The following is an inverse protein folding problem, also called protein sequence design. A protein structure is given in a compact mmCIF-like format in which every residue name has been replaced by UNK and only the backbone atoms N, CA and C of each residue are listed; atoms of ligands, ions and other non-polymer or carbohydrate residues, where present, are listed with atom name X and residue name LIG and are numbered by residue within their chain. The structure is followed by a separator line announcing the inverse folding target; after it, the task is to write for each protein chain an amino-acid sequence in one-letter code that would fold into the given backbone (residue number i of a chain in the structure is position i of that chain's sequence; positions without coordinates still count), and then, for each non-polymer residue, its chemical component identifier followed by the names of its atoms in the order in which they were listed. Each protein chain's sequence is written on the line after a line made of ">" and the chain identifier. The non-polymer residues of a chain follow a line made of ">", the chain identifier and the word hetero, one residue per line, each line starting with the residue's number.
data_IF_019969564029
#
_entry.id   IF_019969564029
#
_cell.length_a   1.000
_cell.length_b   1.000
_cell.length_c   1.000
_cell.angle_alpha   90.00
_cell.angle_beta   90.00
_cell.angle_gamma   90.00
#
_symmetry.space_group_name_H-M   'P 1'
#
loop_
_entity.id
_entity.type
_entity.pdbx_description
1 polymer ?
#
# COMPACT_ATOMS: atom_id res chain seq x y z
N UNK A 1 17.58 10.26 2.22
CA UNK A 1 16.23 9.40 2.79
C UNK A 1 16.82 8.25 3.87
N UNK A 2 15.88 7.58 4.66
CA UNK A 2 16.40 6.53 5.95
C UNK A 2 16.70 5.39 4.90
N UNK A 3 17.83 4.56 5.26
CA UNK A 3 18.45 3.42 4.95
C UNK A 3 17.68 2.67 4.45
N UNK A 4 16.57 2.37 5.89
CA UNK A 4 15.57 1.29 5.48
C UNK A 4 14.34 1.40 4.44
N UNK A 5 14.23 2.72 4.32
CA UNK A 5 13.30 3.43 3.43
C UNK A 5 13.99 2.89 1.72
N UNK A 6 15.50 3.28 1.81
CA UNK A 6 16.09 2.85 0.69
C UNK A 6 15.77 1.29 0.54
N UNK A 7 16.83 0.60 1.20
CA UNK A 7 16.32 -0.87 1.39
C UNK A 7 15.48 -1.14 0.55
N UNK A 8 14.21 -0.77 1.45
CA UNK A 8 12.60 -1.01 1.02
C UNK A 8 12.16 -0.89 -0.89
N UNK A 9 13.40 0.02 -1.13
CA UNK A 9 12.94 0.25 -2.75
C UNK A 9 13.96 -0.38 -3.93
N UNK A 10 15.13 -1.17 -3.12
CA UNK A 10 15.69 -1.95 -3.70
C UNK A 10 14.93 -2.88 -4.20
N UNK A 11 14.18 -3.43 -2.95
CA UNK A 11 13.43 -5.24 -3.53
C UNK A 11 14.16 -6.03 -2.59
N UNK A 12 15.35 -5.84 -1.62
CA UNK A 12 16.09 -6.61 -1.01
C UNK A 12 14.87 -7.12 0.62
N UNK A 13 14.15 -6.62 0.92
CA UNK A 13 13.45 -6.31 2.46
C UNK A 13 12.43 -5.32 2.22
N UNK A 14 11.52 -5.66 3.41
CA UNK A 14 10.62 -4.98 3.43
C UNK A 14 11.20 -3.72 4.26
N UNK A 15 10.77 -2.50 4.73
CA UNK A 15 11.47 -1.55 5.72
C UNK A 15 12.28 -2.70 6.89
N UNK A 16 11.12 -2.98 7.75
CA UNK A 16 11.38 -3.82 8.91
C UNK A 16 12.41 -5.08 9.21
N UNK A 17 12.52 -6.02 7.75
CA UNK A 17 13.21 -6.66 7.24
C UNK A 17 14.88 -5.98 7.16
N UNK A 18 14.83 -4.63 6.25
CA UNK A 18 15.92 -3.92 6.40
C UNK A 18 16.44 -3.84 7.70
N UNK A 19 15.91 -3.07 8.84
CA UNK A 19 16.49 -2.86 9.94
C UNK A 19 16.73 -3.82 10.50
N UNK A 20 16.64 -5.30 10.39
CA UNK A 20 16.94 -6.75 10.47
C UNK A 20 18.30 -6.51 10.06
N UNK A 21 18.32 -6.33 8.64
CA UNK A 21 19.78 -6.33 8.07
C UNK A 21 20.78 -5.30 8.30
N UNK A 22 20.23 -3.96 8.53
CA UNK A 22 21.25 -3.65 9.23
C UNK A 22 21.80 -3.91 10.57
N UNK A 23 20.88 -4.03 11.18
CA UNK A 23 21.10 -4.57 12.92
C UNK A 23 22.19 -5.71 13.23
N UNK A 24 22.01 -6.53 11.48
CA UNK A 24 23.35 -7.52 11.52
C UNK A 24 24.42 -7.33 10.96
N UNK A 25 24.80 -5.85 10.75
CA UNK A 25 25.89 -5.32 10.25
C UNK A 25 25.74 -5.52 8.64
N UNK A 26 25.04 -6.53 7.85
CA UNK A 26 25.34 -6.55 6.49
C UNK A 26 25.38 -5.56 5.53
N UNK A 27 24.69 -4.63 6.25
CA UNK A 27 25.07 -3.47 5.35
C UNK A 27 25.81 -2.38 5.24
N UNK A 28 26.01 -1.89 4.46
CA UNK A 28 27.46 -0.93 4.37
C UNK A 28 26.53 0.15 3.46
N UNK A 29 27.45 1.23 3.33
CA UNK A 29 27.35 2.88 3.12
C UNK A 29 28.46 3.12 2.92
N UNK A 30 29.03 3.87 1.46
CA UNK A 30 30.56 4.32 1.24
C UNK A 30 31.56 2.85 1.53
N UNK A 31 31.41 1.72 1.71
CA UNK A 31 31.84 1.14 2.29
C UNK A 31 31.95 0.88 3.96
N UNK A 32 31.65 1.33 4.89
CA UNK A 32 31.20 1.52 6.43
C UNK A 32 30.26 0.92 6.52
N UNK A 33 30.15 0.37 7.76
CA UNK A 33 28.73 -0.90 7.88
C UNK A 33 27.72 0.38 9.14
N UNK A 34 26.62 0.64 7.99
CA UNK A 34 25.70 1.42 8.49
C UNK A 34 25.11 1.16 9.98
N UNK A 35 24.33 2.04 10.65
CA UNK A 35 23.58 2.24 11.68
C UNK A 35 22.16 2.56 11.06
N UNK A 36 20.91 1.82 12.62
CA UNK A 36 19.66 2.14 11.81
C UNK A 36 19.27 3.40 11.75
N UNK A 37 20.05 4.41 12.30
CA UNK A 37 19.65 5.97 12.27
C UNK A 37 20.41 6.69 10.60
N UNK A 38 21.01 5.46 10.16
CA UNK A 38 21.80 5.95 8.52
C UNK A 38 20.77 6.75 7.73
N UNK A 39 21.28 7.69 7.07
CA UNK A 39 20.56 8.26 6.12
C UNK A 39 21.23 8.17 4.66
N UNK A 40 20.93 8.01 3.36
CA UNK A 40 21.07 7.62 2.29
C UNK A 40 21.36 8.67 1.40
N UNK A 41 22.32 9.85 0.78
CA UNK A 41 22.26 10.81 0.26
C UNK A 41 22.04 10.34 -1.18
N UNK A 42 22.30 11.59 -2.07
CA UNK A 42 22.22 10.86 -3.84
C UNK A 42 23.69 11.38 -3.88
N UNK A 43 24.10 10.06 -4.49
CA UNK A 43 25.67 9.48 -4.63
C UNK A 43 26.23 8.96 -3.72
N UNK A 44 25.40 8.62 -2.71
CA UNK A 44 26.33 7.46 -1.50
C UNK A 44 25.96 5.81 -2.48
N UNK A 45 27.00 5.17 -2.51
CA UNK A 45 26.81 3.53 -2.48
C UNK A 45 26.39 2.50 -1.42
N UNK A 46 25.44 2.16 -1.83
CA UNK A 46 24.69 1.24 -0.79
C UNK A 46 25.06 -0.30 -1.15
N UNK A 47 25.75 -1.02 -0.29
CA UNK A 47 25.68 -2.48 -0.55
C UNK A 47 25.45 -3.36 0.60
N UNK A 48 25.06 -5.05 0.14
CA UNK A 48 24.36 -6.17 0.92
C UNK A 48 25.59 -6.83 0.65
N UNK A 49 26.47 -6.90 1.99
CA UNK A 49 27.90 -8.25 1.77
C UNK A 49 28.51 -8.11 0.34
N UNK A 50 29.07 -6.95 -0.48
CA UNK A 50 30.11 -6.84 -1.26
C UNK A 50 28.85 -6.32 -2.45
N UNK A 51 27.37 -6.35 -2.45
CA UNK A 51 26.60 -6.88 -3.78
C UNK A 51 25.80 -5.29 -3.50
N UNK A 52 26.16 -4.87 -4.83
CA UNK A 52 25.58 -3.04 -4.74
C UNK A 52 24.29 -2.77 -4.75
N UNK A 53 23.54 -2.40 -4.45
CA UNK A 53 21.73 -2.03 -4.07
C UNK A 53 21.16 -0.87 -4.88
N UNK A 54 20.58 -0.85 -5.88
CA UNK A 54 20.10 -0.22 -6.81
C UNK A 54 18.62 -0.09 -6.80
N UNK A 55 18.13 1.16 -6.20
CA UNK A 55 16.43 1.20 -6.19
C UNK A 55 15.89 0.61 -7.94
N UNK A 56 14.96 -0.11 -7.49
CA UNK A 56 14.07 -0.46 -8.71
C UNK A 56 13.32 1.04 -9.26
N UNK A 57 12.87 0.64 -10.43
CA UNK A 57 11.97 1.84 -11.11
C UNK A 57 10.48 1.79 -10.02
N UNK A 58 10.15 3.24 -10.30
CA UNK A 58 8.93 3.72 -9.63
C UNK A 58 7.85 2.59 -10.23
N UNK A 59 6.82 1.99 -9.25
CA UNK A 59 5.54 1.24 -10.04
C UNK A 59 4.80 1.91 -9.31
N UNK A 60 3.69 2.65 -9.98
CA UNK A 60 2.33 2.53 -9.68
C UNK A 60 1.17 1.60 -10.03
N UNK A 61 0.42 1.05 -9.21
CA UNK A 61 -0.46 -0.13 -9.71
C UNK A 61 -1.91 -0.17 -9.10
N UNK A 62 -2.73 -0.02 -10.21
CA UNK A 62 -4.44 0.01 -9.49
C UNK A 62 -4.76 -1.64 -9.69
N UNK A 63 -5.25 -2.21 -8.60
CA UNK A 63 -5.83 -3.47 -8.41
C UNK A 63 -6.97 -3.83 -8.21
N UNK A 64 -7.73 -4.14 -8.97
CA UNK A 64 -9.12 -4.61 -9.10
C UNK A 64 -9.47 -5.61 -7.60
N UNK A 65 -9.42 -5.53 -6.65
CA UNK A 65 -9.02 -6.85 -5.51
C UNK A 65 -10.20 -7.81 -5.60
N UNK A 66 -10.04 -8.79 -5.59
CA UNK A 66 -11.40 -9.82 -5.42
C UNK A 66 -11.33 -10.28 -3.98
N UNK A 67 -12.66 -10.37 -3.78
CA UNK A 67 -13.01 -10.95 -2.36
C UNK A 67 -11.91 -12.58 -1.99
N UNK A 68 -11.51 -12.86 -0.84
CA UNK A 68 -10.82 -13.75 -0.40
C UNK A 68 -9.34 -13.47 -0.50
N UNK A 69 -8.86 -12.64 -0.59
CA UNK A 69 -7.15 -12.07 -0.84
C UNK A 69 -7.08 -11.21 -0.05
N UNK A 70 -5.60 -11.62 1.25
CA UNK A 70 -5.08 -10.91 2.09
C UNK A 70 -4.43 -9.44 1.71
N UNK A 71 -4.55 -8.29 2.22
CA UNK A 71 -3.82 -7.56 1.80
C UNK A 71 -2.62 -7.17 2.88
N UNK A 72 -2.01 -8.54 2.07
CA UNK A 72 0.16 -8.55 2.57
C UNK A 72 0.81 -8.42 1.77
N UNK A 73 1.89 -8.20 1.90
CA UNK A 73 3.01 -8.68 1.15
C UNK A 73 3.58 -10.54 1.61
N UNK A 74 3.22 -11.11 2.31
CA UNK A 74 3.37 -12.45 3.03
C UNK A 74 2.46 -12.70 3.73
N UNK A 75 1.98 -13.98 4.02
CA UNK A 75 1.26 -14.80 4.71
C UNK A 75 1.13 -15.89 5.29
N UNK A 76 1.41 -16.11 6.41
CA UNK A 76 2.06 -16.97 7.30
C UNK A 76 0.89 -18.51 7.03
N UNK A 77 -0.45 -18.46 6.66
CA UNK A 77 -1.01 -19.69 6.43
C UNK A 77 -1.40 -19.92 5.52
N UNK A 78 -0.61 -19.27 4.16
CA UNK A 78 -0.62 -19.30 2.92
C UNK A 78 -1.51 -19.39 1.94
N UNK A 79 -2.64 -17.93 2.63
CA UNK A 79 -4.27 -17.28 1.62
C UNK A 79 -3.28 -16.72 0.67
N UNK A 80 -4.25 -16.33 -0.63
CA UNK A 80 -3.61 -15.45 -1.97
C UNK A 80 -3.72 -14.32 -1.42
N UNK A 81 -2.26 -13.51 -1.50
CA UNK A 81 -2.01 -11.90 -1.51
C UNK A 81 -2.47 -11.08 -2.11
N UNK A 82 -2.66 -9.93 -2.44
CA UNK A 82 -2.97 -8.70 -3.30
C UNK A 82 -1.23 -8.61 -4.13
N UNK A 83 -0.23 -9.15 -3.16
CA UNK A 83 0.97 -8.81 -3.96
C UNK A 83 0.99 -10.07 -4.94
N UNK A 84 0.80 -11.28 -4.61
CA UNK A 84 0.70 -12.42 -5.06
C UNK A 84 -0.29 -12.13 -6.53
N UNK A 85 -1.07 -11.57 -6.65
CA UNK A 85 -1.99 -11.40 -8.22
C UNK A 85 -1.48 -10.23 -8.73
N UNK A 86 -0.08 -9.42 -8.70
CA UNK A 86 0.24 -8.35 -9.20
C UNK A 86 2.12 -9.26 -9.70
N UNK A 87 1.52 -9.13 -11.20
CA UNK A 87 3.16 -9.47 -12.21
C UNK A 87 3.76 -8.51 -12.74
N UNK A 88 4.23 -8.00 -11.80
CA UNK A 88 4.94 -6.57 -12.11
C UNK A 88 6.67 -6.64 -11.49
N UNK A 89 7.53 -6.23 -12.52
CA UNK A 89 9.32 -6.53 -12.65
C UNK A 89 9.29 -5.51 -11.10
N UNK A 90 9.32 -4.52 -10.92
CA UNK A 90 9.54 -4.14 -9.67
C UNK A 90 8.58 -4.85 -8.68
N UNK A 91 8.75 -4.45 -7.29
CA UNK A 91 8.59 -4.92 -5.99
C UNK A 91 7.65 -4.03 -5.20
N UNK A 92 5.94 -4.44 -5.52
CA UNK A 92 4.84 -3.05 -4.75
C UNK A 92 4.56 -3.79 -4.01
N UNK A 93 4.04 -3.00 -3.11
CA UNK A 93 3.19 -3.14 -1.74
C UNK A 93 2.03 -2.41 -1.68
N UNK A 94 0.98 -3.04 -0.57
CA UNK A 94 -0.37 -1.86 -0.51
C UNK A 94 -0.05 -0.98 -0.41
N UNK A 95 -0.88 0.15 -1.05
CA UNK A 95 -1.23 1.59 -0.45
C UNK A 95 -2.57 1.53 0.33
N UNK A 96 -2.62 1.36 1.78
CA UNK A 96 -3.88 1.30 2.84
C UNK A 96 -4.01 -0.40 2.87
N UNK A 97 -5.51 -0.72 3.35
CA UNK A 97 -5.68 -2.46 3.27
C UNK A 97 -7.52 -2.67 3.25
N UNK A 98 -7.67 -3.02 2.81
CA UNK A 98 -8.69 -3.67 2.34
C UNK A 98 -8.80 -5.54 3.09
N UNK A 99 -10.12 -5.38 3.61
CA UNK A 99 -10.73 -6.96 4.48
C UNK A 99 -10.18 -7.69 3.49
N UNK A 100 -10.55 -9.28 3.53
CA UNK A 100 -9.76 -10.35 2.61
C UNK A 100 -11.75 -10.31 2.17
N UNK A 101 -12.80 -10.39 3.11
CA UNK A 101 -13.59 -9.85 1.96
C UNK A 101 -14.45 -8.75 1.31
N UNK A 102 -13.56 -7.76 1.77
CA UNK A 102 -13.78 -6.40 0.68
C UNK A 102 -12.83 -6.81 -0.98
N UNK A 103 -13.84 -6.19 -1.37
CA UNK A 103 -13.71 -6.16 -2.83
C UNK A 103 -13.43 -4.76 -3.43
N UNK A 104 -12.87 -3.92 -4.46
CA UNK A 104 -12.10 -2.97 -5.15
C UNK A 104 -11.15 -2.36 -5.52
N UNK A 105 -11.10 -1.20 -5.57
CA UNK A 105 -9.39 -0.52 -5.82
C UNK A 105 -8.56 -0.67 -4.68
N UNK A 106 -7.43 -0.89 -5.47
CA UNK A 106 -6.50 -0.99 -4.18
C UNK A 106 -5.01 -0.32 -5.12
N UNK A 107 -4.49 0.37 -4.35
CA UNK A 107 -3.12 1.11 -4.98
C UNK A 107 -1.98 0.06 -4.55
N UNK A 108 -1.24 -0.26 -5.00
CA UNK A 108 -0.11 -1.30 -4.53
C UNK A 108 1.19 -0.19 -5.13
N UNK A 109 2.49 0.17 -4.72
CA UNK A 109 3.93 0.92 -5.27
C UNK A 109 4.86 0.42 -4.55
N UNK A 110 6.02 0.47 -5.13
CA UNK A 110 6.76 0.97 -3.98
C UNK A 110 7.44 2.14 -3.88
N UNK A 111 6.83 3.20 -3.85
CA UNK A 111 7.07 4.76 -3.39
C UNK A 111 6.83 4.75 -2.17
N UNK A 112 7.55 4.70 -1.24
CA UNK A 112 7.53 5.04 -0.14
C UNK A 112 6.57 6.14 0.54
N UNK A 113 6.74 6.96 0.03
CA UNK A 113 5.68 8.21 0.65
C UNK A 113 4.70 7.77 0.76
N UNK A 114 3.59 7.24 0.26
CA UNK A 114 2.33 7.08 0.14
C UNK A 114 1.54 6.41 1.35
N UNK A 115 2.28 5.89 2.26
CA UNK A 115 1.99 4.94 3.49
C UNK A 115 1.67 5.48 4.74
N UNK A 116 0.71 5.88 4.69
CA UNK A 116 0.19 5.73 6.53
C UNK A 116 -1.15 5.95 6.76
N UNK A 117 -1.04 5.36 8.04
CA UNK A 117 -2.71 5.08 8.38
C UNK A 117 -3.21 5.60 9.90
N UNK A 118 -3.36 6.66 10.51
CA UNK A 118 -3.67 6.72 11.95
C UNK A 118 -4.86 6.20 12.57
N UNK A 119 -4.66 5.81 13.86
CA UNK A 119 -5.90 5.52 14.73
C UNK A 119 -6.60 6.28 15.75
N UNK A 120 -7.82 6.12 15.90
CA UNK A 120 -8.52 7.14 16.30
C UNK A 120 -9.53 7.61 16.35
N UNK A 121 -10.66 8.30 16.73
CA UNK A 121 -12.36 8.42 16.46
C UNK A 121 -12.87 9.00 14.83
N UNK A 122 -13.45 8.07 14.44
CA UNK A 122 -13.50 8.58 13.01
C UNK A 122 -14.20 9.76 12.66
N UNK A 123 -13.40 10.53 11.52
CA UNK A 123 -14.19 11.91 10.84
C UNK A 123 -15.55 11.62 10.27
N UNK A 124 -16.20 12.23 10.43
CA UNK A 124 -17.69 12.79 9.51
C UNK A 124 -17.49 12.05 8.05
N UNK A 125 -17.94 11.08 7.75
CA UNK A 125 -18.63 10.04 6.36
C UNK A 125 -18.80 11.04 5.87
N UNK A 126 -19.12 10.94 4.01
CA UNK A 126 -20.39 11.36 3.49
C UNK A 126 -21.15 10.24 3.24
N UNK A 127 -22.60 10.03 3.36
CA UNK A 127 -23.51 9.09 3.06
C UNK A 127 -24.27 9.57 2.13
N UNK A 128 -24.67 8.48 1.20
CA UNK A 128 -25.66 8.93 -0.39
C UNK A 128 -26.81 7.46 -0.02
N UNK A 129 -27.33 7.44 -0.10
CA UNK A 129 -28.38 6.36 -0.14
C UNK A 129 -28.47 5.98 -1.83
N UNK A 130 -28.72 4.99 -2.42
CA UNK A 130 -28.45 4.59 -3.45
C UNK A 130 -29.69 3.62 -4.33
N UNK A 131 -30.44 2.91 -3.22
CA UNK A 131 -31.74 1.99 -2.78
C UNK A 131 -31.59 1.51 -1.32
N UNK A 132 -32.45 0.70 -1.39
CA UNK A 132 -33.57 -0.34 0.03
C UNK A 132 -31.91 -0.44 0.48
N UNK A 133 -31.39 -1.41 -0.32
CA UNK A 133 -29.82 -1.99 0.94
C UNK A 133 -29.09 -1.07 0.29
N UNK A 134 -28.62 -0.68 -0.28
CA UNK A 134 -27.73 -0.03 -0.80
C UNK A 134 -27.20 1.38 -0.60
N UNK A 135 -25.78 1.48 0.23
CA UNK A 135 -25.40 3.12 0.73
C UNK A 135 -23.74 3.70 0.22
N UNK A 136 -23.44 4.46 -0.60
CA UNK A 136 -22.41 5.07 -0.80
C UNK A 136 -21.94 5.84 0.28
N UNK A 137 -20.40 5.29 0.52
CA UNK A 137 -19.73 6.63 1.91
C UNK A 137 -18.81 6.83 1.27
N UNK A 138 -18.41 8.24 1.39
CA UNK A 138 -17.14 8.27 1.46
C UNK A 138 -15.95 8.85 2.46
N UNK A 139 -15.39 8.28 3.12
CA UNK A 139 -14.46 8.27 3.70
C UNK A 139 -12.99 8.83 3.15
N UNK A 140 -12.31 10.14 4.25
CA UNK A 140 -10.87 10.56 4.23
C UNK A 140 -9.99 9.75 4.89
N UNK A 141 -10.12 8.19 5.69
CA UNK A 141 -9.50 7.91 6.59
C UNK A 141 -9.91 6.58 6.25
N UNK A 142 -8.85 5.22 6.86
CA UNK A 142 -9.08 3.81 6.99
C UNK A 142 -9.07 2.92 7.68
N UNK A 143 -9.84 3.08 8.95
CA UNK A 143 -9.43 2.80 10.03
C UNK A 143 -10.12 1.12 10.13
N UNK A 144 -9.54 0.38 10.85
CA UNK A 144 -9.87 -1.36 10.96
C UNK A 144 -11.30 -1.66 10.65
N UNK A 145 -11.68 -2.18 9.70
CA UNK A 145 -13.09 -2.51 9.71
C UNK A 145 -14.07 -1.19 9.56
N UNK A 146 -13.70 -0.10 9.43
CA UNK A 146 -14.33 1.11 9.75
C UNK A 146 -15.72 1.57 9.15
N UNK A 147 -16.24 0.93 7.70
CA UNK A 147 -17.46 0.93 6.98
C UNK A 147 -17.98 0.14 8.31
N UNK A 148 -17.79 -1.25 8.10
CA UNK A 148 -18.67 -1.96 8.81
C UNK A 148 -19.04 -1.93 10.13
N UNK A 149 -17.74 -1.40 11.17
CA UNK A 149 -18.52 -0.63 12.42
C UNK A 149 -19.43 0.42 12.31
N UNK A 150 -19.49 1.55 11.20
CA UNK A 150 -20.16 2.81 11.22
C UNK A 150 -21.46 1.82 10.88
N UNK A 151 -22.13 1.32 9.88
CA UNK A 151 -23.09 0.98 9.54
C UNK A 151 -23.81 -0.19 10.89
N UNK A 152 -23.00 -1.31 11.52
CA UNK A 152 -23.78 -2.11 12.61
C UNK A 152 -24.20 -1.34 13.29
N UNK A 153 -23.14 -0.13 13.67
CA UNK A 153 -23.51 0.91 14.92
C UNK A 153 -24.85 1.68 14.55
N UNK A 154 -25.36 1.71 13.70
CA UNK A 154 -26.69 2.87 13.36
C UNK A 154 -27.81 1.03 12.35
N UNK A 155 -27.45 -0.29 12.86
CA UNK A 155 -28.78 -1.53 13.23
C UNK A 155 -28.09 -2.09 11.65
N UNK A 156 -27.39 -1.78 10.46
CA UNK A 156 -27.05 -2.14 9.21
C UNK A 156 -26.15 -2.98 8.92
N UNK A 157 -26.27 -3.98 9.34
CA UNK A 157 -24.75 -4.55 9.50
C UNK A 157 -24.39 -5.17 7.56
N UNK A 158 -23.44 -4.64 7.52
CA UNK A 158 -22.60 -4.80 6.01
C UNK A 158 -22.60 -6.42 5.33
N UNK A 159 -23.45 -6.64 4.27
CA UNK A 159 -23.18 -7.85 3.84
C UNK A 159 -22.39 -7.71 2.33
N UNK A 160 -22.00 -6.62 2.11
CA UNK A 160 -21.24 -6.49 0.94
C UNK A 160 -20.53 -5.39 0.71
N UNK A 161 -19.26 -5.50 0.83
CA UNK A 161 -18.61 -4.15 0.71
C UNK A 161 -17.42 -3.98 -0.55
N UNK A 162 -17.87 -2.78 -1.48
CA UNK A 162 -17.12 -2.75 -2.93
C UNK A 162 -16.26 -1.37 -2.54
N UNK A 163 -15.01 -1.19 -2.40
CA UNK A 163 -14.59 0.58 -2.83
C UNK A 163 -14.20 0.57 -4.63
N UNK A 164 -15.37 1.64 -5.11
CA UNK A 164 -15.45 1.62 -6.61
C UNK A 164 -14.28 2.69 -6.67
N UNK A 165 -14.17 3.54 -5.67
CA UNK A 165 -13.00 4.92 -5.55
C UNK A 165 -11.68 4.53 -5.25
N UNK A 166 -10.70 4.83 -5.38
CA UNK A 166 -9.32 5.15 -4.03
C UNK A 166 -8.53 6.20 -4.60
N UNK A 167 -8.28 7.35 -4.14
CA UNK A 167 -7.35 8.46 -4.42
C UNK A 167 -7.63 8.80 -5.81
N UNK A 168 -9.05 8.99 -6.07
CA UNK A 168 -9.48 9.81 -7.29
C UNK A 168 -9.31 8.72 -8.26
N UNK A 169 -8.88 7.17 -8.62
CA UNK A 169 -8.50 6.19 -9.23
C UNK A 169 -9.92 5.40 -8.84
N UNK A 170 -10.47 5.21 -10.28
CA UNK A 170 -11.68 3.63 -9.95
C UNK A 170 -10.84 2.12 -11.30
N UNK A 171 -11.96 1.45 -10.60
CA UNK A 171 -11.64 -0.05 -11.08
C UNK A 171 -12.70 -0.23 -12.80
N UNK A 172 -13.02 0.82 -13.08
CA UNK A 172 -13.98 0.74 -14.08
C UNK A 172 -13.18 -0.03 -15.13
N UNK A 173 -13.44 -0.65 -16.48
CA UNK A 173 -12.58 -1.65 -17.42
C UNK A 173 -11.86 -2.44 -16.50
N UNK A 174 -11.81 -2.68 -15.27
CA UNK A 174 -10.64 -3.69 -14.90
C UNK A 174 -11.21 -4.83 -14.44
N UNK A 175 -11.27 -5.74 -14.86
CA UNK A 175 -11.84 -7.71 -14.14
C UNK A 175 -11.22 -7.60 -12.76
N UNK A 176 -11.97 -7.93 -11.92
CA UNK A 176 -11.89 -8.14 -10.55
C UNK A 176 -10.62 -9.52 -10.51
N UNK A 177 -9.23 -9.13 -9.57
CA UNK A 177 -8.53 -9.95 -9.66
C UNK A 177 -7.27 -9.81 -10.79
N UNK A 178 -7.56 -8.53 -11.84
CA UNK A 178 -6.78 -7.88 -12.70
C UNK A 178 -6.07 -6.18 -12.05
N UNK A 179 -4.82 -5.96 -12.44
CA UNK A 179 -4.47 -4.97 -12.32
C UNK A 179 -4.00 -4.14 -13.86
N UNK A 180 -4.17 -3.23 -13.70
CA UNK A 180 -3.03 -1.44 -14.79
C UNK A 180 -1.99 -0.63 -14.08
N UNK A 181 -1.03 -0.54 -14.77
CA UNK A 181 -0.34 0.74 -14.22
C UNK A 181 -1.44 1.83 -14.44
N UNK A 182 -1.01 2.86 -13.37
CA UNK A 182 -1.35 4.02 -13.53
C UNK A 182 -0.57 4.69 -14.20
N UNK A 183 -1.67 5.83 -15.41
CA UNK A 183 -1.24 6.64 -16.04
C UNK A 183 -0.08 8.03 -15.71
N UNK A 184 0.71 8.65 -16.15
CA UNK A 184 1.27 9.60 -15.39
C UNK A 184 0.40 10.67 -14.95
N UNK A 185 -0.58 10.57 -15.38
CA UNK A 185 -1.32 11.93 -14.92
C UNK A 185 -2.06 11.31 -13.72
N UNK A 186 -2.10 10.10 -13.67
CA UNK A 186 -2.94 9.64 -12.36
C UNK A 186 -1.90 9.30 -11.52
N UNK A 187 -1.03 9.09 -11.64
CA UNK A 187 0.98 9.44 -10.94
C UNK A 187 0.81 10.79 -10.04
N UNK A 188 0.80 11.70 -11.16
CA UNK A 188 0.70 13.00 -10.71
C UNK A 188 -0.20 13.54 -9.51
N UNK A 189 -1.53 13.17 -9.96
CA UNK A 189 -2.49 13.23 -8.92
C UNK A 189 -2.76 12.85 -7.85
N UNK A 190 -1.93 11.40 -7.80
CA UNK A 190 -2.19 10.59 -6.12
C UNK A 190 -1.00 11.07 -5.06
N UNK A 191 0.51 11.50 -6.19
CA UNK A 191 1.51 12.37 -5.47
C UNK A 191 1.20 14.17 -4.77
N UNK A 192 0.08 14.14 -5.61
CA UNK A 192 -0.44 15.55 -5.05
C UNK A 192 -0.73 15.75 -3.51
N UNK A 193 -2.02 14.13 -3.71
CA UNK A 193 -2.56 14.11 -2.31
C UNK A 193 -1.67 14.07 -1.19
N UNK A 194 -0.71 13.84 -0.91
CA UNK A 194 0.40 12.77 -0.18
C UNK A 194 1.08 14.00 0.35
N UNK A 195 1.06 15.63 -0.67
CA UNK A 195 1.73 16.44 -0.16
C UNK A 195 1.02 17.39 0.81
N UNK A 196 -0.38 17.34 0.50
CA UNK A 196 -1.37 18.11 1.14
C UNK A 196 -1.68 17.60 2.60
N UNK A 197 -1.41 17.05 3.24
CA UNK A 197 -1.84 16.11 4.40
C UNK A 197 -0.16 15.68 5.58
#
# INVERSE_FOLDING_TARGET
>A
MRLNAYLARTGVASRRGADELIKRGRIRVNGVTAGLSTYVKEGDVVDLDGRLLLPQALAYVLLHKPAGVVTTASDPHGRPTVVGLVEHDSRVVPVGRLDADTTGALLLTNDGELAQLDDGPTAPAQARRLGPSLVELSIHEGRKHQVKRMLEAVGHPVTRLHRSRYAGLTVDGIERGRWRELTDDEVASVRELTRRT
#
